data_IF_362513070958
#
_entry.id   IF_362513070958
#
_cell.length_a   1.000
_cell.length_b   1.000
_cell.length_c   1.000
_cell.angle_alpha   90.00
_cell.angle_beta   90.00
_cell.angle_gamma   90.00
#
_symmetry.space_group_name_H-M   'P 1'
#
loop_
_entity.id
_entity.type
_entity.pdbx_description
1 polymer ?
#
# COMPACT_ATOMS: atom_id res chain seq x y z
N UNK A 1 0.18 41.28 -5.00
CA UNK A 1 1.45 40.55 -6.06
C UNK A 1 0.70 38.89 -6.10
N UNK A 2 -0.27 38.60 -7.34
CA UNK A 2 -0.49 37.19 -7.44
C UNK A 2 0.36 36.01 -7.65
N UNK A 3 1.13 35.61 -7.33
CA UNK A 3 1.96 34.63 -7.24
C UNK A 3 1.63 33.29 -8.31
N UNK A 4 1.99 33.64 -9.92
CA UNK A 4 1.69 32.82 -10.75
C UNK A 4 1.58 31.20 -10.43
N UNK A 5 0.46 30.44 -10.27
CA UNK A 5 0.73 29.66 -10.03
C UNK A 5 1.84 28.60 -11.07
N UNK A 6 2.67 28.02 -10.58
CA UNK A 6 3.59 27.00 -11.42
C UNK A 6 2.41 26.24 -12.24
N UNK A 7 2.71 26.43 -13.69
CA UNK A 7 2.07 25.09 -14.75
C UNK A 7 2.20 24.17 -14.69
N UNK A 8 1.32 23.28 -13.92
CA UNK A 8 1.60 21.89 -13.90
C UNK A 8 1.43 21.31 -15.25
N UNK A 9 2.32 20.66 -15.55
CA UNK A 9 3.12 19.89 -16.73
C UNK A 9 2.21 19.44 -17.41
N UNK A 10 1.72 19.52 -18.70
CA UNK A 10 0.84 18.91 -19.02
C UNK A 10 0.99 17.18 -19.36
N UNK A 11 0.26 16.83 -18.58
CA UNK A 11 0.04 15.38 -18.79
C UNK A 11 -0.08 14.72 -19.50
N UNK A 12 0.55 14.61 -20.63
CA UNK A 12 0.07 13.51 -22.34
C UNK A 12 -0.31 12.11 -21.80
N UNK A 13 -1.01 12.00 -21.36
CA UNK A 13 -1.49 10.48 -21.61
C UNK A 13 -0.88 9.51 -22.41
N UNK A 14 0.27 8.54 -22.12
CA UNK A 14 0.99 7.83 -23.32
C UNK A 14 -0.51 7.17 -23.99
N UNK A 15 -0.37 6.99 -25.35
CA UNK A 15 -1.26 6.65 -25.93
C UNK A 15 -1.16 4.87 -26.04
N UNK A 16 0.29 4.45 -25.75
CA UNK A 16 0.89 2.78 -25.36
C UNK A 16 0.75 2.78 -24.12
N UNK A 17 0.30 2.77 -22.69
CA UNK A 17 0.43 2.67 -21.58
C UNK A 17 -0.94 1.86 -21.82
N UNK A 18 -0.85 0.55 -20.88
CA UNK A 18 -2.11 0.15 -20.38
C UNK A 18 -2.73 1.27 -20.03
N UNK A 19 -4.30 1.22 -20.41
CA UNK A 19 -5.60 1.66 -19.91
C UNK A 19 -5.53 1.14 -18.61
N UNK A 20 -5.51 2.18 -17.33
CA UNK A 20 -6.56 1.33 -15.98
C UNK A 20 -7.65 0.68 -16.41
N UNK A 21 -8.12 -0.44 -15.66
CA UNK A 21 -9.50 -1.01 -15.99
C UNK A 21 -10.08 -0.18 -15.47
N UNK A 22 -10.93 0.11 -16.49
CA UNK A 22 -12.54 1.23 -15.88
C UNK A 22 -13.43 -0.17 -15.15
N UNK A 23 -13.77 -0.25 -13.89
CA UNK A 23 -14.94 -0.94 -13.28
C UNK A 23 -16.02 -0.01 -13.22
N UNK A 24 -17.51 0.00 -13.55
CA UNK A 24 -18.37 0.69 -12.93
C UNK A 24 -18.31 0.20 -11.56
N UNK A 25 -19.09 1.00 -10.49
CA UNK A 25 -19.35 0.46 -9.38
C UNK A 25 -19.77 -0.74 -9.12
N UNK A 26 -19.22 -1.92 -8.24
CA UNK A 26 -20.35 -3.04 -8.20
C UNK A 26 -19.95 -3.90 -6.63
N UNK A 27 -21.26 -3.98 -6.65
CA UNK A 27 -21.29 -5.15 -5.31
C UNK A 27 -20.49 -6.42 -5.15
N UNK A 28 -20.38 -6.85 -6.70
CA UNK A 28 -19.93 -7.93 -6.59
C UNK A 28 -18.36 -8.25 -5.88
N UNK A 29 -17.91 -8.81 -5.20
CA UNK A 29 -16.98 -8.77 -4.05
C UNK A 29 -15.42 -9.56 -5.37
N UNK A 30 -16.40 -10.83 -6.11
CA UNK A 30 -14.94 -10.85 -6.81
C UNK A 30 -15.09 -10.11 -8.53
N UNK A 31 -15.30 -9.75 -8.73
CA UNK A 31 -14.99 -8.49 -9.43
C UNK A 31 -14.40 -7.76 -8.94
N UNK A 32 -14.72 -7.18 -8.35
CA UNK A 32 -13.87 -5.95 -7.54
C UNK A 32 -12.08 -6.53 -6.91
N UNK A 33 -11.85 -7.98 -6.36
CA UNK A 33 -10.74 -8.40 -6.68
C UNK A 33 -10.28 -8.65 -7.70
N UNK A 34 -10.69 -8.80 -8.82
CA UNK A 34 -10.51 -9.33 -10.18
C UNK A 34 -10.12 -8.17 -10.59
N UNK A 35 -10.77 -6.88 -10.55
CA UNK A 35 -10.38 -5.21 -10.96
C UNK A 35 -8.81 -4.86 -10.31
N UNK A 36 -8.75 -5.09 -8.75
CA UNK A 36 -7.98 -4.59 -8.12
C UNK A 36 -6.45 -5.43 -8.73
N UNK A 37 -6.53 -6.37 -8.87
CA UNK A 37 -5.73 -7.79 -9.14
C UNK A 37 -5.01 -7.13 -10.56
N UNK A 38 -6.13 -6.87 -11.82
CA UNK A 38 -5.76 -6.29 -12.74
C UNK A 38 -4.76 -4.91 -12.96
N UNK A 39 -5.88 -4.47 -11.51
CA UNK A 39 -5.09 -2.86 -11.79
C UNK A 39 -3.54 -2.98 -11.30
N UNK A 40 -3.19 -3.92 -10.33
CA UNK A 40 -1.90 -3.96 -9.11
C UNK A 40 -0.88 -4.45 -10.69
N UNK A 41 -1.45 -5.77 -11.25
CA UNK A 41 -0.88 -6.36 -12.81
C UNK A 41 -0.59 -4.95 -13.95
N UNK A 42 -1.32 -3.83 -14.09
CA UNK A 42 -1.08 -3.01 -15.20
C UNK A 42 0.10 -1.61 -14.63
N UNK A 43 0.35 -1.63 -12.94
CA UNK A 43 0.96 -1.10 -12.53
C UNK A 43 2.69 -1.58 -12.69
N UNK A 44 3.05 -2.94 -12.75
CA UNK A 44 3.98 -3.29 -12.80
C UNK A 44 4.16 -4.33 -13.65
N UNK A 45 4.12 -4.20 -15.00
CA UNK A 45 4.06 -5.26 -15.88
C UNK A 45 5.28 -6.23 -16.05
N UNK A 46 6.00 -5.71 -16.07
CA UNK A 46 8.12 -6.05 -15.68
C UNK A 46 7.78 -7.13 -14.61
N UNK A 47 7.62 -6.42 -13.31
CA UNK A 47 7.89 -7.09 -12.19
C UNK A 47 6.92 -8.41 -11.97
N UNK A 48 5.52 -8.30 -12.76
CA UNK A 48 4.75 -9.28 -12.51
C UNK A 48 4.56 -9.92 -13.55
N UNK A 49 4.93 -10.23 -14.32
CA UNK A 49 5.42 -10.90 -15.67
C UNK A 49 5.33 -12.57 -15.18
N UNK A 50 4.34 -13.43 -14.98
CA UNK A 50 3.95 -14.33 -15.19
C UNK A 50 4.08 -14.93 -13.66
N UNK A 51 3.91 -14.01 -12.99
CA UNK A 51 3.71 -14.12 -11.36
C UNK A 51 2.14 -14.41 -11.40
N UNK A 52 1.61 -15.35 -10.48
CA UNK A 52 0.22 -15.04 -9.81
C UNK A 52 0.00 -13.76 -8.96
N UNK A 53 -0.78 -12.74 -9.02
CA UNK A 53 -1.37 -11.69 -7.92
C UNK A 53 -2.27 -12.22 -7.53
N UNK A 54 -2.85 -12.22 -6.36
CA UNK A 54 -4.37 -12.78 -5.67
C UNK A 54 -4.48 -11.33 -4.37
N UNK A 55 -5.43 -10.89 -4.95
CA UNK A 55 -6.10 -9.70 -3.94
C UNK A 55 -7.34 -10.24 -3.51
N UNK A 56 -7.79 -10.15 -1.88
CA UNK A 56 -8.52 -10.67 -1.38
C UNK A 56 -9.28 -9.73 -0.79
N UNK A 57 -10.48 -8.97 -0.50
CA UNK A 57 -11.22 -8.72 0.21
C UNK A 57 -11.28 -9.47 1.36
N UNK A 58 -11.21 -8.70 3.04
CA UNK A 58 -11.15 -9.03 4.17
C UNK A 58 -12.54 -9.71 4.47
N UNK A 59 -13.51 -9.13 4.03
CA UNK A 59 -15.38 -9.70 4.30
C UNK A 59 -15.53 -11.49 3.54
N UNK A 60 -14.59 -11.83 2.96
CA UNK A 60 -14.62 -12.96 1.86
C UNK A 60 -13.30 -14.19 2.53
N UNK A 61 -12.61 -13.88 3.55
CA UNK A 61 -12.31 -14.73 4.46
C UNK A 61 -12.46 -14.94 5.25
N UNK A 62 -11.51 -16.23 5.71
CA UNK A 62 -12.36 -17.06 7.07
C UNK A 62 -12.06 -15.94 8.48
N UNK A 63 -12.72 -16.22 9.54
CA UNK A 63 -12.85 -15.49 10.20
C UNK A 63 -11.52 -15.00 11.62
N UNK A 64 -10.50 -15.98 11.33
CA UNK A 64 -9.36 -15.40 11.03
C UNK A 64 -9.14 -14.29 11.04
N UNK A 65 -9.31 -14.23 9.85
CA UNK A 65 -8.90 -12.39 9.35
C UNK A 65 -9.94 -11.36 9.25
N UNK A 66 -10.78 -11.68 9.38
CA UNK A 66 -12.04 -10.54 9.76
C UNK A 66 -11.82 -9.84 11.27
N UNK A 67 -10.52 -10.16 12.17
CA UNK A 67 -10.71 -9.27 13.28
C UNK A 67 -9.61 -8.30 12.64
N UNK A 68 -9.21 -7.95 11.46
CA UNK A 68 -7.82 -6.63 11.41
C UNK A 68 -8.69 -5.16 11.24
N UNK A 69 -9.14 -4.63 12.54
CA UNK A 69 -9.36 -3.40 12.29
C UNK A 69 -8.64 -2.12 12.67
N UNK A 70 -7.11 -2.06 12.78
CA UNK A 70 -6.54 -1.46 12.39
C UNK A 70 -5.56 -0.96 11.08
N UNK A 71 -5.89 -2.10 10.18
CA UNK A 71 -5.13 -1.40 8.87
C UNK A 71 -6.23 -1.68 7.59
N UNK A 72 -5.91 -0.68 6.67
CA UNK A 72 -6.45 -0.66 5.95
C UNK A 72 -6.43 -1.64 4.76
N UNK A 73 -4.97 -2.26 4.56
CA UNK A 73 -4.63 -3.31 3.70
C UNK A 73 -3.52 -4.29 4.19
N UNK A 74 -2.78 -5.25 3.84
CA UNK A 74 -1.84 -5.91 4.04
C UNK A 74 -1.44 -6.91 3.38
N UNK A 75 -0.08 -6.98 3.09
CA UNK A 75 0.54 -7.93 2.64
C UNK A 75 1.67 -8.93 3.27
N UNK A 76 1.90 -10.53 2.42
CA UNK A 76 2.98 -10.92 3.22
C UNK A 76 3.79 -11.74 2.08
N UNK A 77 5.14 -11.87 2.57
CA UNK A 77 5.76 -12.98 1.45
C UNK A 77 5.46 -14.01 1.29
N UNK A 78 4.54 -14.85 2.48
CA UNK A 78 3.99 -16.54 1.97
C UNK A 78 2.48 -16.07 2.52
N UNK A 79 1.64 -14.92 1.92
CA UNK A 79 0.11 -14.76 1.92
C UNK A 79 -0.49 -15.25 1.01
N UNK A 80 -0.09 -15.75 -0.35
CA UNK A 80 -0.66 -16.42 -1.31
C UNK A 80 -1.12 -17.76 -1.00
N UNK A 81 0.50 -18.55 -0.62
CA UNK A 81 0.46 -20.20 -0.08
C UNK A 81 -0.45 -20.22 1.44
N UNK A 82 -0.65 -18.78 2.60
CA UNK A 82 -1.33 -18.77 3.20
C UNK A 82 -2.92 -19.11 2.92
N UNK A 83 -3.43 -18.11 2.06
CA UNK A 83 -4.67 -17.92 1.21
C UNK A 83 -4.89 -18.88 0.50
N UNK A 84 -4.54 -19.61 0.23
CA UNK A 84 -4.42 -20.87 -0.55
C UNK A 84 -6.04 -21.85 -1.04
N UNK A 85 -6.35 -22.35 0.34
CA UNK A 85 -7.71 -22.79 0.97
C UNK A 85 -8.45 -21.54 0.22
N UNK A 86 -8.74 -20.47 0.87
CA UNK A 86 -9.52 -19.51 0.41
C UNK A 86 -9.61 -18.90 -1.08
N UNK A 87 -8.33 -19.01 -1.97
CA UNK A 87 -8.24 -18.81 -3.42
C UNK A 87 -8.84 -20.28 -4.11
N UNK A 88 -9.35 -21.27 -3.61
CA UNK A 88 -9.62 -22.29 -4.61
C UNK A 88 -9.13 -22.18 -5.68
N UNK A 89 -10.43 -22.73 -6.98
CA UNK A 89 -9.87 -22.67 -8.00
C UNK A 89 -9.14 -21.35 -8.74
N UNK A 90 -9.23 -20.03 -8.10
CA UNK A 90 -8.10 -18.83 -8.12
C UNK A 90 -6.95 -19.04 -8.10
N UNK A 91 -6.49 -19.94 -7.65
CA UNK A 91 -5.53 -20.35 -7.25
C UNK A 91 -4.65 -20.53 -8.39
N UNK A 92 -3.84 -19.93 -8.81
CA UNK A 92 -2.41 -20.32 -10.51
C UNK A 92 -1.04 -20.82 -10.12
N UNK A 93 -0.83 -20.87 -8.47
CA UNK A 93 0.28 -21.39 -8.00
C UNK A 93 1.35 -20.62 -7.35
N UNK A 94 2.31 -20.66 -6.74
CA UNK A 94 2.79 -19.93 -6.32
C UNK A 94 2.44 -18.35 -6.49
N UNK A 95 2.16 -17.17 -5.35
CA UNK A 95 2.66 -15.54 -6.08
C UNK A 95 2.39 -15.03 -4.15
N UNK A 96 2.42 -13.74 -4.97
CA UNK A 96 1.73 -12.49 -4.01
C UNK A 96 0.83 -12.64 -3.88
N UNK A 97 -0.05 -12.37 -2.98
CA UNK A 97 -1.02 -11.89 -1.88
C UNK A 97 -1.30 -10.82 -1.45
N UNK A 98 -2.47 -10.09 -1.38
CA UNK A 98 -2.70 -8.85 -0.51
C UNK A 98 -4.03 -8.55 -0.08
N UNK A 99 -4.31 -8.12 1.11
CA UNK A 99 -5.88 -8.00 1.44
C UNK A 99 -5.95 -6.90 1.57
N UNK A 100 -7.26 -6.66 1.20
CA UNK A 100 -8.04 -5.15 1.27
C UNK A 100 -8.91 -5.28 2.63
N UNK A 101 -8.56 -4.61 3.11
CA UNK A 101 -9.65 -4.58 4.69
C UNK A 101 -11.28 -3.72 4.53
N UNK A 102 -12.25 -4.70 3.68
CA UNK A 102 -13.71 -3.67 3.17
C UNK A 102 -14.60 -4.16 4.46
N UNK A 103 -13.75 -5.00 5.22
CA UNK A 103 -15.52 -5.50 6.02
C UNK A 103 -15.56 -4.23 7.51
N UNK A 104 -14.68 -3.17 7.91
CA UNK A 104 -15.25 -2.29 8.41
C UNK A 104 -16.14 -1.78 7.30
N UNK A 105 -15.63 -1.10 6.39
CA UNK A 105 -16.79 -0.05 5.50
C UNK A 105 -17.85 -0.92 5.51
N UNK A 106 -18.26 -2.65 5.40
CA UNK A 106 -19.58 -3.04 5.10
C UNK A 106 -20.65 -2.67 5.97
N UNK A 107 -19.93 -2.85 7.17
CA UNK A 107 -20.44 -2.45 7.96
C UNK A 107 -20.82 -1.02 8.46
N UNK A 108 -19.99 -0.32 8.20
CA UNK A 108 -20.30 0.98 8.17
C UNK A 108 -21.26 1.43 6.95
N UNK A 109 -21.43 0.70 6.00
CA UNK A 109 -22.58 1.26 4.74
C UNK A 109 -23.71 0.60 5.37
N UNK A 110 -23.80 -0.74 5.90
CA UNK A 110 -25.11 -1.44 6.22
C UNK A 110 -26.02 -0.06 6.65
N UNK A 111 -25.26 0.49 7.59
CA UNK A 111 -26.40 1.61 8.32
C UNK A 111 -26.13 3.04 7.79
N UNK A 112 -26.06 2.50 6.45
CA UNK A 112 -26.11 4.07 5.87
C UNK A 112 -26.94 3.49 4.54
N UNK A 113 -26.82 2.60 3.77
CA UNK A 113 -27.42 2.27 2.69
C UNK A 113 -29.22 1.86 2.95
N UNK A 114 -29.95 2.64 3.01
CA UNK A 114 -31.22 2.68 2.55
C UNK A 114 -31.86 2.37 1.36
N UNK A 115 -30.91 2.86 0.37
CA UNK A 115 -31.57 3.18 -0.93
C UNK A 115 -30.29 3.09 -1.73
N UNK A 116 -30.65 2.52 -2.95
CA UNK A 116 -29.75 2.45 -4.38
C UNK A 116 -28.70 3.53 -4.46
N UNK A 117 -29.10 4.71 -4.69
CA UNK A 117 -28.04 6.34 -5.09
C UNK A 117 -27.25 6.06 -3.88
N UNK A 118 -27.55 5.61 -2.50
CA UNK A 118 -26.46 6.01 -1.78
C UNK A 118 -25.85 4.62 -1.84
N UNK A 119 -25.56 3.92 -2.15
CA UNK A 119 -24.96 2.16 -2.38
C UNK A 119 -23.88 2.60 -3.76
N UNK A 120 -24.22 3.37 -4.84
CA UNK A 120 -23.82 3.94 -5.95
C UNK A 120 -22.56 4.95 -5.28
N UNK A 121 -22.96 5.98 -4.39
CA UNK A 121 -22.34 6.89 -4.15
C UNK A 121 -21.43 6.15 -3.61
N UNK A 122 -21.35 5.77 -2.68
CA UNK A 122 -20.45 4.80 -1.38
C UNK A 122 -19.65 4.34 -2.27
N UNK A 123 -19.95 3.36 -3.38
CA UNK A 123 -19.06 2.43 -4.16
C UNK A 123 -17.96 3.48 -4.83
N UNK A 124 -19.11 4.69 -5.52
CA UNK A 124 -17.87 5.54 -5.93
C UNK A 124 -17.20 6.25 -5.20
N UNK A 125 -16.73 6.21 -4.22
CA UNK A 125 -15.87 6.89 -3.35
C UNK A 125 -15.02 5.60 -2.52
N UNK A 126 -15.86 4.59 -2.77
CA UNK A 126 -14.82 3.11 -1.52
C UNK A 126 -13.81 2.46 -3.04
N UNK A 127 -14.29 2.42 -4.29
CA UNK A 127 -13.72 2.21 -5.38
C UNK A 127 -11.98 2.91 -5.21
N UNK A 128 -11.86 4.16 -5.46
CA UNK A 128 -11.15 4.96 -5.12
C UNK A 128 -10.11 4.43 -3.82
N UNK A 129 -10.50 4.56 -2.98
CA UNK A 129 -10.13 4.34 -1.78
C UNK A 129 -8.87 3.16 -1.25
N UNK A 130 -9.78 1.43 -2.14
CA UNK A 130 -9.35 0.40 -2.39
C UNK A 130 -8.72 0.40 -3.11
N UNK A 131 -8.45 1.35 -4.33
CA UNK A 131 -7.07 1.33 -5.37
C UNK A 131 -6.05 1.97 -4.83
N UNK A 132 -6.20 3.10 -3.99
CA UNK A 132 -5.04 3.41 -2.83
C UNK A 132 -4.75 2.58 -2.04
N UNK A 133 -5.26 1.73 -1.24
CA UNK A 133 -4.76 0.48 -0.54
C UNK A 133 -3.96 -1.08 -1.37
N UNK A 134 -5.06 -1.04 -2.63
CA UNK A 134 -4.01 -2.32 -3.22
C UNK A 134 -2.57 -1.19 -3.83
N UNK A 135 -2.49 -0.12 -4.51
CA UNK A 135 -1.32 0.27 -4.66
C UNK A 135 -0.24 0.48 -3.34
N UNK A 136 -0.65 0.50 -2.50
CA UNK A 136 -0.01 0.94 -1.21
C UNK A 136 0.97 -0.61 -1.02
N UNK A 137 0.02 -1.64 -0.73
CA UNK A 137 0.37 -2.95 -0.66
C UNK A 137 0.97 -3.33 -1.95
N UNK A 138 0.89 -2.87 -2.71
CA UNK A 138 1.46 -3.26 -4.43
C UNK A 138 3.39 -2.84 -3.83
N UNK A 139 3.13 -1.63 -3.43
CA UNK A 139 4.53 -1.17 -3.40
C UNK A 139 5.64 -1.79 -2.07
N UNK A 140 4.97 -2.18 -1.16
CA UNK A 140 5.28 -3.41 -0.16
C UNK A 140 5.72 -4.54 -0.70
N UNK A 141 5.08 -5.15 -1.88
CA UNK A 141 5.24 -6.19 -2.91
C UNK A 141 6.55 -6.35 -3.39
N UNK A 142 6.69 -5.23 -4.26
CA UNK A 142 7.77 -4.78 -5.13
C UNK A 142 9.20 -4.11 -4.40
N UNK A 143 9.25 -4.28 -3.48
CA UNK A 143 10.21 -3.71 -2.39
C UNK A 143 10.98 -4.91 -1.62
N UNK A 144 10.21 -5.94 -1.94
CA UNK A 144 11.08 -7.28 -1.05
C UNK A 144 12.14 -7.56 -1.81
N UNK A 145 12.84 -8.36 -1.12
CA UNK A 145 14.46 -8.71 -2.00
C UNK A 145 13.94 -10.62 -2.04
N UNK A 146 13.18 -10.71 -1.58
CA UNK A 146 12.82 -12.47 -1.40
C UNK A 146 12.28 -13.28 -2.85
N UNK A 147 12.05 -13.99 -3.19
CA UNK A 147 11.48 -14.72 -4.21
C UNK A 147 9.92 -14.96 -3.70
N UNK A 148 8.83 -14.49 -4.35
CA UNK A 148 7.55 -14.42 -4.56
C UNK A 148 7.10 -16.07 -4.54
N UNK A 149 7.96 -17.52 -4.79
CA UNK A 149 7.84 -18.69 -4.86
C UNK A 149 7.69 -19.84 -3.89
N UNK A 150 8.20 -19.49 -2.07
CA UNK A 150 7.95 -19.96 -1.77
C UNK A 150 6.52 -20.82 -1.36
N UNK A 151 6.74 -22.48 -1.48
CA UNK A 151 5.49 -23.04 -1.39
C UNK A 151 5.63 -23.74 0.40
N UNK A 152 4.65 -23.08 1.18
CA UNK A 152 4.73 -23.47 2.48
C UNK A 152 4.69 -25.23 3.01
N UNK A 153 5.06 -26.14 4.28
CA UNK A 153 4.15 -26.87 4.56
C UNK A 153 2.73 -26.58 5.11
N UNK A 154 2.07 -27.43 4.83
CA UNK A 154 0.50 -27.32 5.52
C UNK A 154 0.67 -27.18 7.03
N UNK A 155 1.61 -27.71 7.69
CA UNK A 155 1.33 -27.36 9.08
C UNK A 155 1.89 -25.77 9.19
N UNK A 156 2.53 -25.40 8.56
CA UNK A 156 3.34 -23.89 8.51
C UNK A 156 1.79 -23.09 8.07
N UNK A 157 0.99 -23.20 7.36
CA UNK A 157 -0.03 -22.41 7.43
C UNK A 157 -0.78 -21.95 8.18
N UNK A 158 -1.14 -22.75 9.06
CA UNK A 158 -2.00 -22.42 10.18
C UNK A 158 -1.44 -20.86 11.13
N UNK A 159 0.28 -21.58 11.52
CA UNK A 159 0.73 -21.02 12.50
C UNK A 159 1.26 -19.28 11.53
N UNK A 160 1.78 -19.72 10.09
CA UNK A 160 1.70 -18.17 9.70
C UNK A 160 0.44 -17.59 9.56
N UNK A 161 -0.47 -17.53 9.44
CA UNK A 161 -1.78 -16.71 9.54
C UNK A 161 -1.95 -16.56 10.86
N UNK A 162 -1.62 -17.20 12.01
CA UNK A 162 -1.89 -16.27 13.21
C UNK A 162 -0.78 -15.30 13.64
N UNK A 163 0.64 -15.84 12.81
CA UNK A 163 1.42 -14.50 13.25
C UNK A 163 1.44 -13.70 12.02
N UNK A 164 1.18 -13.47 11.27
CA UNK A 164 0.45 -12.42 10.63
C UNK A 164 -0.24 -11.55 10.94
N UNK A 165 -1.35 -11.95 11.47
CA UNK A 165 -2.69 -11.77 12.94
C UNK A 165 -1.41 -10.89 14.25
N UNK A 166 -0.83 -11.58 14.45
CA UNK A 166 -0.13 -11.11 15.64
C UNK A 166 0.45 -10.07 15.73
N UNK A 167 1.36 -9.67 14.33
CA UNK A 167 2.06 -9.03 13.82
C UNK A 167 1.51 -7.87 13.07
N UNK A 168 0.10 -7.59 12.96
CA UNK A 168 -0.84 -6.63 12.45
C UNK A 168 -1.43 -5.84 13.47
N UNK A 169 -1.52 -6.94 14.97
CA UNK A 169 -2.74 -6.59 15.56
C UNK A 169 -2.39 -7.20 17.47
N UNK A 170 -0.95 -7.53 17.35
CA UNK A 170 -0.69 -7.41 18.64
C UNK A 170 0.16 -6.84 19.53
N UNK A 171 -0.19 -6.54 20.34
CA UNK A 171 0.57 -5.46 21.77
C UNK A 171 2.23 -5.12 21.54
N UNK A 172 3.25 -6.08 20.93
CA UNK A 172 4.02 -6.18 20.97
C UNK A 172 4.09 -5.41 19.18
N UNK A 173 3.30 -5.94 18.31
CA UNK A 173 3.55 -4.96 17.11
C UNK A 173 3.22 -3.22 17.36
N UNK A 174 2.21 -3.04 18.07
CA UNK A 174 1.60 -2.23 18.20
C UNK A 174 3.24 -0.96 19.13
N UNK A 175 3.62 -2.23 19.86
CA UNK A 175 4.54 -0.92 20.45
C UNK A 175 6.21 -0.80 19.58
N UNK A 176 5.96 -1.86 18.82
CA UNK A 176 7.29 -1.93 17.61
C UNK A 176 6.87 -0.90 16.65
N UNK A 177 5.78 -0.20 16.40
CA UNK A 177 5.41 0.43 15.49
C UNK A 177 4.94 2.19 16.23
N UNK A 178 5.20 2.15 17.77
CA UNK A 178 5.95 3.14 18.53
C UNK A 178 6.72 3.41 18.39
N UNK A 179 7.69 2.21 18.59
CA UNK A 179 9.12 2.56 18.65
C UNK A 179 9.99 2.58 17.20
N UNK A 180 9.56 2.58 16.22
CA UNK A 180 10.10 2.63 14.86
C UNK A 180 9.21 2.97 14.00
N UNK A 181 8.60 4.10 14.16
CA UNK A 181 6.69 4.90 12.95
C UNK A 181 7.10 4.34 11.67
N UNK A 182 8.14 4.72 10.91
CA UNK A 182 8.36 4.06 9.71
C UNK A 182 9.07 2.90 9.27
N UNK A 183 8.34 1.83 10.28
CA UNK A 183 9.10 0.25 9.97
C UNK A 183 8.49 -0.04 8.83
N UNK A 184 9.26 -0.92 7.34
CA UNK A 184 8.06 -1.16 6.28
C UNK A 184 7.40 0.16 5.46
N UNK A 185 7.43 1.13 6.06
CA UNK A 185 7.68 2.00 5.19
C UNK A 185 8.88 3.48 4.96
N UNK A 186 9.94 2.59 4.51
CA UNK A 186 10.97 3.21 4.08
C UNK A 186 11.10 3.73 3.37
N UNK A 187 12.13 4.18 2.65
CA UNK A 187 12.39 5.36 1.55
C UNK A 187 12.00 4.59 0.01
N UNK A 188 12.93 3.26 0.00
CA UNK A 188 12.20 2.28 -1.30
C UNK A 188 10.57 2.37 -1.24
N UNK A 189 9.85 2.22 -0.27
CA UNK A 189 8.47 1.72 -0.62
C UNK A 189 8.04 2.91 -0.95
N UNK A 190 7.89 4.40 -0.28
CA UNK A 190 7.64 5.52 -0.41
C UNK A 190 8.04 5.96 -1.80
N UNK A 191 8.98 5.67 -2.26
CA UNK A 191 9.77 5.66 -3.93
C UNK A 191 8.72 4.81 -4.79
N UNK A 192 8.69 4.10 -4.04
CA UNK A 192 7.92 2.69 -5.21
C UNK A 192 6.53 3.21 -5.26
N UNK A 193 5.86 3.52 -4.11
CA UNK A 193 4.40 4.55 -3.96
C UNK A 193 4.23 5.60 -5.07
N UNK A 194 5.43 6.62 -5.54
CA UNK A 194 5.32 7.45 -6.18
C UNK A 194 4.87 7.29 -7.50
N UNK A 195 6.04 6.22 -8.24
CA UNK A 195 6.26 5.82 -9.25
C UNK A 195 4.55 4.67 -9.86
N UNK A 196 4.02 4.13 -8.69
CA UNK A 196 2.90 2.91 -8.97
C UNK A 196 1.60 4.36 -9.02
N UNK A 197 1.88 5.52 -8.44
CA UNK A 197 0.89 6.24 -8.37
C UNK A 197 0.78 6.97 -9.60
N UNK A 198 2.28 7.79 -10.25
CA UNK A 198 1.93 8.01 -11.46
C UNK A 198 2.07 7.45 -12.60
N UNK A 199 1.93 5.69 -12.41
CA UNK A 199 1.78 5.04 -13.76
C UNK A 199 0.17 4.81 -13.64
N UNK A 200 -0.35 4.93 -12.47
CA UNK A 200 -2.19 5.00 -12.55
C UNK A 200 -2.08 6.40 -12.86
N UNK A 201 -2.10 7.55 -12.96
CA UNK A 201 -2.36 8.66 -13.47
C UNK A 201 -2.19 8.47 -14.82
N UNK A 202 -1.00 8.19 -15.01
CA UNK A 202 -1.32 7.66 -16.50
C UNK A 202 -1.38 6.53 -17.14
N UNK A 203 -2.53 5.72 -16.36
CA UNK A 203 -3.50 4.83 -17.14
C UNK A 203 -4.22 5.27 -17.12
N UNK A 204 -4.83 6.52 -16.50
CA UNK A 204 -6.01 6.92 -16.27
C UNK A 204 -7.21 7.07 -14.39
N UNK A 205 -6.48 6.57 -14.19
CA UNK A 205 -6.87 6.32 -12.77
C UNK A 205 -6.29 7.48 -11.91
N UNK A 206 -7.01 9.32 -11.90
CA UNK A 206 -6.83 9.87 -11.43
C UNK A 206 -7.72 10.06 -10.28
N UNK A 207 -8.45 9.71 -9.43
CA UNK A 207 -8.93 9.16 -8.40
C UNK A 207 -8.75 8.35 -7.92
N UNK A 208 -7.56 8.45 -6.77
CA UNK A 208 -7.12 7.42 -5.80
C UNK A 208 -7.03 8.46 -4.44
N UNK A 209 -6.99 7.93 -3.64
CA UNK A 209 -6.36 8.73 -2.29
C UNK A 209 -5.51 8.64 -2.19
N UNK A 210 -4.22 9.55 -2.31
CA UNK A 210 -2.94 9.65 -2.39
C UNK A 210 -2.63 10.11 -1.32
N UNK A 211 -3.41 10.28 -0.24
CA UNK A 211 -2.84 10.23 2.01
C UNK A 211 -2.65 8.50 1.84
N UNK A 212 -2.99 7.90 1.11
CA UNK A 212 -2.86 6.20 1.59
C UNK A 212 -1.77 6.15 1.44
N UNK A 213 -0.90 6.48 0.22
CA UNK A 213 0.00 5.93 -0.38
C UNK A 213 1.94 5.88 0.66
N UNK A 214 1.96 6.91 1.44
CA UNK A 214 2.76 7.37 1.97
C UNK A 214 2.29 7.60 3.95
N UNK A 215 2.71 6.87 4.85
CA UNK A 215 2.00 7.03 5.94
C UNK A 215 1.90 8.28 6.75
N UNK A 216 2.59 9.08 6.44
CA UNK A 216 2.53 10.68 6.55
C UNK A 216 2.26 10.91 8.02
N UNK A 217 2.10 11.90 8.65
CA UNK A 217 2.27 12.38 10.07
C UNK A 217 1.96 11.03 11.05
N UNK A 218 0.96 10.03 10.73
CA UNK A 218 1.25 8.80 11.99
C UNK A 218 2.04 8.00 11.95
N UNK A 219 3.52 7.97 10.96
CA UNK A 219 4.15 7.40 10.80
C UNK A 219 5.90 8.38 11.42
N UNK A 220 5.44 9.87 11.40
CA UNK A 220 6.22 10.67 11.55
C UNK A 220 7.34 11.23 10.68
N UNK A 221 6.54 11.22 9.16
CA UNK A 221 7.38 11.03 7.78
C UNK A 221 6.29 12.24 7.08
N UNK A 222 7.07 13.19 6.50
CA UNK A 222 6.49 14.31 5.64
C UNK A 222 5.77 13.76 4.65
N UNK A 223 4.71 14.29 3.73
CA UNK A 223 3.33 14.54 3.16
C UNK A 223 4.36 13.22 2.08
N UNK A 224 3.10 12.59 1.29
CA UNK A 224 3.50 12.24 -0.32
C UNK A 224 3.59 13.08 -0.61
N UNK A 225 2.94 13.87 -0.91
CA UNK A 225 3.14 15.50 -1.98
C UNK A 225 4.52 15.84 -1.68
N UNK A 226 5.49 15.79 -0.88
CA UNK A 226 6.65 16.27 -0.48
C UNK A 226 6.81 15.21 -0.89
N UNK A 227 7.69 14.21 -0.86
CA UNK A 227 8.56 13.04 -1.91
C UNK A 227 7.90 12.86 -2.80
N UNK A 228 6.77 13.22 -3.66
CA UNK A 228 6.59 13.18 -5.07
C UNK A 228 7.27 14.14 -5.47
N UNK A 229 7.17 15.48 -4.89
CA UNK A 229 7.54 16.69 -5.43
C UNK A 229 9.37 16.31 -5.32
N UNK A 230 9.54 16.31 -4.40
CA UNK A 230 11.00 15.87 -4.21
C UNK A 230 11.98 14.63 -5.24
N UNK A 231 10.84 13.42 -5.85
CA UNK A 231 11.63 13.12 -6.75
C UNK A 231 11.40 13.62 -8.79
N UNK A 232 10.56 14.90 -8.26
CA UNK A 232 10.55 15.08 -9.58
C UNK A 232 10.49 14.94 -11.28
N UNK A 233 11.07 14.99 -12.01
CA UNK A 233 10.96 14.03 -13.59
C UNK A 233 11.53 12.59 -13.18
N UNK A 234 11.24 11.71 -12.41
CA UNK A 234 11.83 10.20 -12.28
C UNK A 234 10.81 9.65 -12.42
N UNK A 235 9.43 9.61 -12.06
CA UNK A 235 8.55 8.48 -12.61
C UNK A 235 8.02 8.73 -13.98
N UNK A 236 8.23 9.87 -14.34
CA UNK A 236 8.26 9.65 -15.77
C UNK A 236 9.66 9.29 -16.67
N UNK A 237 10.64 9.41 -16.41
CA UNK A 237 11.75 9.11 -16.89
C UNK A 237 11.82 7.66 -16.73
N UNK A 238 11.49 6.62 -15.85
CA UNK A 238 11.60 5.52 -15.42
C UNK A 238 10.49 4.99 -15.35
N UNK A 239 9.37 5.08 -16.16
CA UNK A 239 8.17 4.29 -16.30
C UNK A 239 7.85 3.85 -17.01
N UNK A 240 9.06 3.11 -17.62
CA UNK A 240 9.22 1.73 -18.16
C UNK A 240 10.09 0.86 -17.45
N UNK A 241 11.16 1.12 -16.47
CA UNK A 241 11.84 0.25 -15.83
C UNK A 241 10.79 -0.50 -14.65
N UNK A 242 11.34 -1.69 -14.55
CA UNK A 242 11.71 -2.29 -13.63
C UNK A 242 11.38 -2.19 -12.16
N UNK A 243 11.05 -2.02 -10.72
CA UNK A 243 11.27 -1.74 -9.67
C UNK A 243 12.24 -2.01 -8.99
N UNK A 244 12.77 -2.96 -9.45
CA UNK A 244 14.59 -3.27 -9.02
C UNK A 244 15.25 -2.45 -10.11
N UNK A 245 15.35 -2.07 -11.06
CA UNK A 245 16.00 -0.84 -11.74
C UNK A 245 16.14 0.59 -10.79
N UNK A 246 14.36 0.69 -10.80
CA UNK A 246 13.89 1.73 -9.83
C UNK A 246 14.81 1.52 -8.29
N UNK A 247 14.86 0.93 -8.00
CA UNK A 247 15.91 0.46 -6.75
C UNK A 247 17.11 0.70 -6.40
N UNK A 248 17.61 -0.02 -7.60
CA UNK A 248 19.22 0.03 -7.92
C UNK A 248 19.67 1.14 -8.59
N UNK A 249 18.45 2.29 -9.73
CA UNK A 249 19.21 3.78 -9.26
C UNK A 249 19.09 4.48 -8.40
N UNK A 250 20.39 5.57 -7.65
CA UNK A 250 20.66 6.26 -7.06
C UNK A 250 19.53 7.20 -6.70
N UNK A 251 18.63 7.30 -5.27
CA UNK A 251 17.55 8.49 -5.52
C UNK A 251 17.87 9.73 -6.00
N UNK A 252 16.95 10.53 -6.15
CA UNK A 252 17.78 12.56 -6.43
C UNK A 252 17.82 12.69 -4.96
N UNK A 253 18.89 13.68 -5.12
CA UNK A 253 19.47 14.35 -3.67
C UNK A 253 18.09 15.13 -3.17
N UNK A 254 16.86 15.61 -3.68
CA UNK A 254 15.83 16.22 -3.23
C UNK A 254 15.28 15.50 -2.01
N UNK A 255 15.16 14.16 -2.96
CA UNK A 255 14.72 12.59 -2.23
C UNK A 255 14.82 12.46 -1.08
N UNK A 256 16.47 12.18 -1.31
CA UNK A 256 17.26 11.50 -0.23
C UNK A 256 17.32 12.87 0.60
N UNK A 257 16.70 14.27 0.77
CA UNK A 257 17.01 14.80 1.53
C UNK A 257 15.95 15.11 2.46
N UNK A 258 14.89 15.02 2.40
CA UNK A 258 13.44 14.57 2.88
C UNK A 258 13.33 13.51 3.46
N UNK A 259 13.61 12.57 2.92
CA UNK A 259 13.74 11.02 3.82
C UNK A 259 14.94 11.52 5.34
N UNK A 260 16.26 12.04 4.80
CA UNK A 260 16.94 12.67 5.68
C UNK A 260 16.51 13.03 6.54
N UNK A 261 15.80 14.10 6.68
CA UNK A 261 15.43 14.90 7.26
C UNK A 261 14.42 14.71 8.30
N UNK A 262 13.12 13.85 8.07
CA UNK A 262 12.26 12.91 8.78
C UNK A 262 13.25 12.01 9.58
N UNK A 263 14.11 11.53 9.13
CA UNK A 263 14.70 10.47 9.93
C UNK A 263 15.56 11.26 11.16
N UNK A 264 16.33 12.44 11.18
CA UNK A 264 16.77 13.37 12.05
C UNK A 264 15.60 13.82 13.09
N UNK A 265 14.26 14.16 12.54
CA UNK A 265 13.33 14.58 13.49
C UNK A 265 12.80 13.83 13.95
N UNK A 266 12.86 12.37 13.72
CA UNK A 266 12.29 11.32 14.26
C UNK A 266 13.22 10.92 15.39
N UNK A 267 14.52 10.43 15.37
CA UNK A 267 15.62 10.30 16.47
C UNK A 267 15.54 11.93 17.25
N UNK A 268 15.54 13.12 17.28
CA UNK A 268 15.17 14.05 17.77
C UNK A 268 14.36 13.50 18.93
N UNK A 269 13.04 13.39 18.30
CA UNK A 269 11.67 13.32 19.25
C UNK A 269 12.20 12.06 20.16
N UNK A 270 12.41 10.59 20.01
CA UNK A 270 13.02 9.34 20.50
C UNK A 270 13.79 9.97 21.55
N UNK A 271 14.74 10.71 21.21
CA UNK A 271 15.92 11.46 22.42
C UNK A 271 15.22 11.86 23.45
N UNK A 272 13.87 12.76 22.90
CA UNK A 272 13.84 13.74 23.93
C UNK A 272 12.60 12.85 24.85
N UNK A 273 11.71 11.72 24.06
CA UNK A 273 11.12 11.00 25.00
C UNK A 273 11.33 10.16 26.17
N UNK A 274 13.15 9.39 25.78
CA UNK A 274 13.47 8.96 26.41
C UNK A 274 14.22 9.44 27.83
N UNK A 275 14.34 10.91 27.29
CA UNK A 275 14.90 11.82 28.35
C UNK A 275 13.93 12.01 30.02
N UNK A 276 13.01 12.41 29.19
CA UNK A 276 11.74 12.79 29.61
C UNK A 276 11.36 11.34 31.11
N UNK A 277 11.13 9.86 30.28
CA UNK A 277 11.40 9.10 30.93
C UNK A 277 12.14 8.69 31.97
N UNK A 278 13.78 8.98 32.32
CA UNK A 278 14.37 8.84 33.09
C UNK A 278 13.68 9.89 34.59
N UNK A 279 13.72 8.75 35.74
CA UNK A 279 13.31 9.73 36.87
C UNK A 279 13.88 10.44 37.13
N UNK A 280 13.49 11.79 37.56
CA UNK A 280 14.50 13.14 38.45
C UNK A 280 15.57 12.26 39.37
N UNK A 281 15.29 11.30 39.97
CA UNK A 281 16.01 11.02 41.22
C UNK A 281 17.37 10.29 40.64
N UNK A 282 17.19 10.47 39.41
CA UNK A 282 18.53 9.26 38.92
C UNK A 282 19.75 10.36 38.30
N UNK A 283 19.31 11.86 38.33
CA UNK A 283 20.14 13.07 38.37
C UNK A 283 21.17 13.77 38.96
N UNK A 284 22.32 12.79 39.17
CA UNK A 284 22.87 13.36 40.17
C UNK A 284 24.16 14.12 40.01
#
# INVERSE_FOLDING_TARGET
MSAEQPNQPETTQRSDWPIVPTIEPTQDAAELEAYLSDLVRSLAPIDFDGLPIYVKLQSTLPDTFQYLQHTGGFCAWSLGEILKPSLGSQYKGPGTAMVIADAFYRHSLADLSETEDSNRILQGIMQPYFCGIAIHEAAHILTWEQPFSVELPADTVENSARAIVAELEGEEALQRRKAVPHHLHEWPFIRACAHLAYRAEQGGLRRFRSYLLAAGDSYGLSSFAEYRSALGDEPQRMIDASFREIRETPPPEAFSTVWRDDMSAFAARTVEAVRQEIPAATQV
#
